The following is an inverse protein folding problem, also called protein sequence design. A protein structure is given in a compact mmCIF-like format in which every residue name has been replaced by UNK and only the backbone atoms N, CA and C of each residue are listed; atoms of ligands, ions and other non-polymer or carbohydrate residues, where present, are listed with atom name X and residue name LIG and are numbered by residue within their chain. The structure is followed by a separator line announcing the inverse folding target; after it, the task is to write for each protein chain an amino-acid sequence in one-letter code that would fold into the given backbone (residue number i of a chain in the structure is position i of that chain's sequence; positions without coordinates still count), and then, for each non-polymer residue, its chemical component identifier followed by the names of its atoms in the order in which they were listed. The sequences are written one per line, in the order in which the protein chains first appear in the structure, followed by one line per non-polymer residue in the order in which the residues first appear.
data_IF_924084021372
#
_entry.id   IF_924084021372
#
_cell.length_a   1.000
_cell.length_b   1.000
_cell.length_c   1.000
_cell.angle_alpha   90.00
_cell.angle_beta   90.00
_cell.angle_gamma   90.00
#
_symmetry.space_group_name_H-M   'P 1'
#
loop_
_entity.id
_entity.type
_entity.pdbx_description
1 polymer ?
#
# COMPACT_ATOMS: atom_id res chain seq x y z
N UNK A 1 -45.80 32.96 -8.02
CA UNK A 1 -44.83 32.12 -6.51
C UNK A 1 -44.72 30.77 -6.19
N UNK A 2 -45.96 30.07 -6.10
CA UNK A 2 -46.19 28.85 -5.94
C UNK A 2 -46.09 27.68 -6.98
N UNK A 3 -45.92 28.60 -8.72
CA UNK A 3 -45.76 28.20 -9.76
C UNK A 3 -44.42 28.33 -10.11
N UNK A 4 -43.42 28.93 -9.57
CA UNK A 4 -42.29 29.33 -9.78
C UNK A 4 -41.45 28.08 -8.95
N UNK A 5 -41.68 28.48 -8.04
CA UNK A 5 -40.94 27.42 -6.58
C UNK A 5 -41.35 26.07 -7.23
N UNK A 6 -42.47 25.23 -7.48
CA UNK A 6 -42.43 24.01 -8.09
C UNK A 6 -41.40 23.52 -9.48
N UNK A 7 -41.45 24.56 -10.61
CA UNK A 7 -40.53 24.64 -11.14
C UNK A 7 -38.95 24.71 -10.89
N UNK A 8 -38.60 25.26 -10.35
CA UNK A 8 -37.31 25.43 -9.17
C UNK A 8 -36.92 24.16 -8.87
N UNK A 9 -37.97 23.52 -8.07
CA UNK A 9 -37.69 21.93 -7.68
C UNK A 9 -37.57 21.07 -8.63
N UNK A 10 -38.20 20.91 -9.88
CA UNK A 10 -38.18 19.97 -11.17
C UNK A 10 -36.93 20.06 -11.64
N UNK A 11 -36.72 21.45 -11.27
CA UNK A 11 -34.88 21.84 -12.61
C UNK A 11 -33.77 21.26 -11.58
N UNK A 12 -33.83 21.66 -10.06
CA UNK A 12 -32.87 20.74 -9.63
C UNK A 12 -33.14 19.30 -9.17
N UNK A 13 -34.38 18.69 -9.30
CA UNK A 13 -34.07 17.55 -9.67
C UNK A 13 -33.61 16.87 -10.75
N UNK A 14 -33.91 17.64 -12.02
CA UNK A 14 -33.09 17.48 -13.11
C UNK A 14 -31.70 17.28 -12.98
N UNK A 15 -31.03 18.02 -12.42
CA UNK A 15 -29.41 18.50 -12.26
C UNK A 15 -29.67 17.58 -11.23
N UNK A 16 -29.66 17.16 -10.28
CA UNK A 16 -29.94 15.89 -9.64
C UNK A 16 -29.08 14.86 -10.12
N UNK A 17 -30.41 14.17 -11.28
CA UNK A 17 -30.57 13.16 -11.95
C UNK A 17 -29.30 13.32 -13.17
N UNK A 18 -28.84 14.27 -13.48
CA UNK A 18 -27.39 14.44 -14.74
C UNK A 18 -26.73 13.82 -14.30
N UNK A 19 -26.27 14.87 -12.77
CA UNK A 19 -25.35 14.59 -12.01
C UNK A 19 -25.24 13.47 -11.75
N UNK A 20 -25.99 12.28 -10.98
CA UNK A 20 -25.99 10.61 -10.71
C UNK A 20 -25.75 10.22 -12.34
N UNK A 21 -26.26 10.51 -13.29
CA UNK A 21 -25.82 9.63 -14.61
C UNK A 21 -24.05 9.91 -14.84
N UNK A 22 -23.60 11.34 -14.85
CA UNK A 22 -22.52 11.87 -14.54
C UNK A 22 -21.37 11.05 -14.20
N UNK A 23 -21.96 10.56 -12.79
CA UNK A 23 -21.26 10.31 -12.11
C UNK A 23 -20.96 8.92 -12.46
N UNK A 24 -22.22 8.18 -12.37
CA UNK A 24 -22.55 6.79 -12.97
C UNK A 24 -21.53 6.29 -14.22
N UNK A 25 -21.80 6.82 -14.65
CA UNK A 25 -20.63 7.03 -16.27
C UNK A 25 -19.28 7.04 -15.86
N UNK A 26 -18.48 7.84 -15.29
CA UNK A 26 -17.44 8.21 -14.62
C UNK A 26 -16.95 6.81 -13.74
N UNK A 27 -18.17 6.33 -12.79
CA UNK A 27 -17.39 4.90 -12.24
C UNK A 27 -17.33 3.69 -13.01
N UNK A 28 -18.22 3.69 -13.68
CA UNK A 28 -18.36 2.67 -14.87
C UNK A 28 -16.73 2.52 -15.56
N UNK A 29 -16.67 3.58 -16.18
CA UNK A 29 -15.06 3.94 -16.75
C UNK A 29 -13.78 3.58 -15.92
N UNK A 30 -13.83 3.92 -14.97
CA UNK A 30 -12.69 3.57 -13.74
C UNK A 30 -12.89 2.08 -13.43
N UNK A 31 -14.14 1.65 -13.26
CA UNK A 31 -14.17 0.20 -12.98
C UNK A 31 -13.64 -0.73 -13.93
N UNK A 32 -13.68 -0.38 -15.33
CA UNK A 32 -13.45 -1.20 -16.35
C UNK A 32 -11.85 -0.85 -16.31
N UNK A 33 -11.53 0.14 -16.23
CA UNK A 33 -9.91 0.48 -16.52
C UNK A 33 -8.81 -0.39 -15.28
N UNK A 34 -9.93 -0.17 -14.07
CA UNK A 34 -9.39 -1.03 -12.91
C UNK A 34 -9.55 -2.73 -13.64
N UNK A 35 -9.97 -2.93 -13.76
CA UNK A 35 -10.53 -4.56 -14.01
C UNK A 35 -9.35 -5.00 -15.28
N UNK A 36 -9.34 -4.26 -16.09
CA UNK A 36 -8.24 -4.31 -17.30
C UNK A 36 -6.69 -4.36 -16.64
N UNK A 37 -6.60 -3.33 -15.45
CA UNK A 37 -5.09 -3.35 -14.83
C UNK A 37 -4.90 -4.58 -13.98
N UNK A 38 -6.05 -5.15 -13.48
CA UNK A 38 -5.73 -5.76 -12.56
C UNK A 38 -5.70 -7.53 -13.61
N UNK A 39 -6.47 -7.71 -15.03
CA UNK A 39 -5.99 -8.54 -15.30
C UNK A 39 -4.32 -8.82 -16.32
N UNK A 40 -4.19 -7.05 -16.28
CA UNK A 40 -2.85 -7.21 -16.89
C UNK A 40 -1.87 -7.91 -15.65
N UNK A 41 -1.65 -7.45 -14.17
CA UNK A 41 -1.25 -7.77 -12.79
C UNK A 41 -1.08 -9.20 -13.13
N UNK A 42 -2.25 -9.95 -13.40
CA UNK A 42 -2.47 -10.90 -13.25
C UNK A 42 -1.33 -11.87 -14.36
N UNK A 43 -1.59 -11.52 -15.55
CA UNK A 43 -0.72 -11.95 -16.71
C UNK A 43 0.61 -12.19 -16.30
N UNK A 44 1.20 -10.65 -15.45
CA UNK A 44 2.38 -10.47 -15.62
C UNK A 44 3.09 -11.75 -14.38
N UNK A 45 2.16 -11.34 -13.16
CA UNK A 45 2.74 -12.39 -12.12
C UNK A 45 2.77 -14.44 -12.51
N UNK A 46 1.79 -14.22 -13.36
CA UNK A 46 2.08 -15.56 -14.72
C UNK A 46 3.39 -15.80 -14.63
N UNK A 47 3.39 -14.93 -15.76
CA UNK A 47 5.08 -14.58 -16.30
C UNK A 47 6.22 -14.75 -15.71
N UNK A 48 6.32 -14.30 -14.13
CA UNK A 48 7.38 -14.29 -13.07
C UNK A 48 7.43 -15.68 -12.62
N UNK A 49 6.17 -16.05 -12.79
CA UNK A 49 6.12 -17.21 -12.09
C UNK A 49 6.34 -18.65 -12.47
N UNK A 50 6.54 -18.53 -14.34
CA UNK A 50 7.24 -19.15 -15.18
C UNK A 50 8.85 -19.09 -16.00
N UNK A 51 8.99 -18.03 -15.20
CA UNK A 51 10.54 -17.68 -15.18
C UNK A 51 11.35 -17.92 -14.08
N UNK A 52 10.84 -18.27 -13.06
CA UNK A 52 11.18 -18.58 -11.54
C UNK A 52 11.93 -20.14 -11.56
N UNK A 53 12.00 -21.23 -12.67
CA UNK A 53 12.69 -22.61 -12.88
C UNK A 53 13.61 -22.42 -13.36
N UNK A 54 14.06 -21.61 -13.61
CA UNK A 54 15.67 -22.15 -14.22
C UNK A 54 17.18 -21.72 -14.00
N UNK A 55 17.23 -21.12 -12.21
CA UNK A 55 18.51 -20.60 -11.72
C UNK A 55 19.14 -21.52 -10.72
N UNK A 56 18.50 -22.33 -10.56
CA UNK A 56 19.04 -23.43 -9.41
C UNK A 56 19.65 -24.57 -9.61
N UNK A 57 20.85 -24.65 -10.45
CA UNK A 57 21.52 -26.43 -11.17
C UNK A 57 22.77 -25.77 -11.54
N UNK A 58 23.69 -24.64 -11.28
CA UNK A 58 25.36 -24.84 -11.21
C UNK A 58 26.22 -24.97 -10.64
N UNK A 59 26.45 -26.50 -10.24
CA UNK A 59 27.17 -27.12 -9.10
C UNK A 59 28.64 -26.76 -8.45
N UNK A 60 28.82 -26.56 -7.42
CA UNK A 60 30.46 -26.59 -7.06
C UNK A 60 30.93 -27.70 -6.52
N UNK A 61 32.01 -27.48 -6.78
CA UNK A 61 33.23 -28.05 -5.81
C UNK A 61 34.06 -27.43 -4.98
N UNK A 62 34.66 -28.39 -4.75
CA UNK A 62 35.05 -28.17 -2.72
C UNK A 62 36.43 -27.88 -2.70
N UNK A 63 36.22 -26.56 -1.44
CA UNK A 63 36.98 -26.64 -0.04
C UNK A 63 38.56 -26.91 0.20
N UNK A 64 39.41 -26.03 1.09
CA UNK A 64 40.21 -26.44 1.99
C UNK A 64 40.07 -25.16 3.03
N UNK A 65 40.38 -25.19 4.63
CA UNK A 65 40.01 -25.16 5.68
C UNK A 65 40.70 -24.58 7.05
N UNK A 66 39.93 -24.63 7.84
CA UNK A 66 40.58 -23.93 9.25
C UNK A 66 40.74 -22.85 9.65
N UNK A 67 40.66 -21.81 10.74
CA UNK A 67 39.59 -22.63 11.88
C UNK A 67 38.49 -21.18 12.42
N UNK A 68 37.59 -21.67 12.83
CA UNK A 68 36.64 -21.70 13.82
C UNK A 68 37.11 -20.51 14.63
N UNK A 69 36.51 -19.43 15.01
CA UNK A 69 35.44 -18.88 16.47
C UNK A 69 34.20 -18.75 16.26
N UNK A 70 33.59 -19.41 16.91
CA UNK A 70 31.67 -19.24 17.77
C UNK A 70 30.73 -18.66 16.67
N UNK A 71 29.73 -19.79 16.49
CA UNK A 71 28.43 -19.52 15.91
C UNK A 71 27.53 -19.53 16.63
N UNK A 72 26.29 -18.17 16.46
CA UNK A 72 25.09 -18.52 16.50
C UNK A 72 24.61 -17.85 15.85
N UNK A 73 24.76 -18.27 14.58
CA UNK A 73 23.69 -17.38 13.38
C UNK A 73 22.02 -18.21 12.82
N UNK A 74 20.96 -18.33 13.53
CA UNK A 74 20.16 -18.48 12.40
C UNK A 74 19.75 -17.36 11.36
N UNK A 75 20.57 -16.88 10.75
CA UNK A 75 19.79 -16.27 9.78
C UNK A 75 19.28 -16.55 8.43
N UNK A 76 17.92 -16.45 8.89
CA UNK A 76 17.08 -16.68 7.49
C UNK A 76 17.08 -15.19 6.83
N UNK A 77 17.47 -15.22 5.38
CA UNK A 77 17.74 -14.28 4.68
C UNK A 77 16.91 -13.12 4.66
N UNK A 78 17.72 -12.00 5.23
CA UNK A 78 17.08 -10.55 5.36
C UNK A 78 16.75 -10.03 3.96
N UNK A 79 15.69 -10.44 2.92
CA UNK A 79 15.56 -9.29 1.65
C UNK A 79 16.04 -7.85 2.00
N UNK A 80 16.62 -7.39 1.08
CA UNK A 80 17.39 -6.24 1.52
C UNK A 80 16.73 -4.81 1.70
N UNK A 81 16.88 -4.97 2.46
CA UNK A 81 15.94 -3.74 4.17
C UNK A 81 16.65 -2.23 3.32
N UNK A 82 15.65 -1.76 2.78
CA UNK A 82 15.73 -0.10 2.74
C UNK A 82 15.68 0.97 3.73
N UNK A 83 16.71 1.70 3.31
CA UNK A 83 17.38 2.25 4.47
C UNK A 83 16.89 2.57 5.81
N UNK A 84 17.19 2.66 7.09
CA UNK A 84 16.29 2.24 8.45
C UNK A 84 15.41 3.17 8.87
N UNK A 85 14.64 2.71 8.41
CA UNK A 85 12.84 2.83 9.06
C UNK A 85 13.30 3.08 10.48
N UNK A 86 12.91 4.34 11.04
CA UNK A 86 13.06 4.68 12.64
C UNK A 86 11.74 3.44 13.17
N UNK A 87 12.00 3.11 14.09
CA UNK A 87 11.16 2.32 14.83
C UNK A 87 9.54 2.53 14.58
N UNK A 88 9.22 4.01 14.81
CA UNK A 88 7.97 4.26 14.62
C UNK A 88 7.27 4.16 13.52
N UNK A 89 8.17 4.31 12.30
CA UNK A 89 7.63 3.96 10.82
C UNK A 89 7.73 2.48 10.57
N UNK A 90 8.64 2.06 10.68
CA UNK A 90 8.27 0.17 10.73
C UNK A 90 6.77 0.06 11.47
N UNK A 91 6.58 -0.07 12.62
CA UNK A 91 5.23 0.01 13.37
C UNK A 91 4.46 0.19 12.63
N UNK A 92 4.15 1.76 11.75
CA UNK A 92 3.34 1.92 11.44
C UNK A 92 3.00 0.49 9.99
N UNK A 93 4.15 0.89 9.00
CA UNK A 93 3.85 0.09 8.10
C UNK A 93 3.36 -1.50 8.27
N UNK A 94 4.11 -1.90 9.35
CA UNK A 94 3.68 -3.37 10.09
C UNK A 94 1.57 -3.43 10.45
N UNK A 95 1.71 -2.49 10.91
CA UNK A 95 -0.19 -2.53 11.61
C UNK A 95 -0.47 -2.18 9.97
N UNK A 96 -0.36 -1.72 9.08
CA UNK A 96 -0.88 -1.45 7.75
C UNK A 96 -0.81 -2.61 6.89
N UNK A 97 0.33 -3.29 6.86
CA UNK A 97 0.29 -4.38 6.40
C UNK A 97 -0.57 -5.73 6.73
N UNK A 98 -0.99 -5.92 8.01
CA UNK A 98 -1.60 -6.89 8.70
C UNK A 98 -2.98 -6.16 8.24
N UNK A 99 -3.18 -5.06 8.65
CA UNK A 99 -5.08 -4.86 7.83
C UNK A 99 -4.96 -5.11 6.53
N UNK A 100 -3.99 -4.86 5.74
CA UNK A 100 -4.53 -4.56 4.23
C UNK A 100 -5.29 -3.72 3.77
N UNK A 101 -6.24 -4.39 2.80
CA UNK A 101 -6.74 -3.17 1.71
C UNK A 101 -8.16 -2.46 3.03
N UNK A 102 -8.60 -2.46 4.43
CA UNK A 102 -9.12 -1.96 4.98
C UNK A 102 -8.50 -0.83 5.40
N UNK A 103 -7.00 -0.94 5.89
CA UNK A 103 -6.48 0.55 5.95
C UNK A 103 -6.78 1.05 7.22
N UNK A 104 -5.84 1.43 7.55
CA UNK A 104 -6.16 2.11 9.33
C UNK A 104 -6.36 3.44 9.11
N UNK A 105 -7.08 4.06 10.56
CA UNK A 105 -7.39 5.29 10.51
C UNK A 105 -5.86 6.30 11.34
N UNK A 106 -5.52 7.75 11.15
CA UNK A 106 -5.14 8.48 11.35
C UNK A 106 -4.66 7.68 13.36
N UNK A 107 -6.18 7.48 13.67
CA UNK A 107 -5.90 7.34 15.11
C UNK A 107 -5.24 5.77 15.62
N UNK A 108 -5.91 4.83 14.95
CA UNK A 108 -4.68 3.59 15.22
C UNK A 108 -3.93 3.26 14.14
N UNK A 109 -3.14 4.01 14.02
CA UNK A 109 -1.95 4.34 13.71
C UNK A 109 -0.87 4.59 14.95
N UNK A 110 -1.52 5.92 15.28
CA UNK A 110 -1.08 6.32 16.61
C UNK A 110 -1.42 5.29 17.76
N UNK A 111 -2.14 4.54 18.15
CA UNK A 111 -2.06 3.41 18.63
C UNK A 111 -1.52 2.76 18.71
N UNK A 112 -1.20 1.95 17.49
CA UNK A 112 -0.13 1.24 17.49
C UNK A 112 1.03 1.58 17.45
N UNK A 113 1.46 2.69 17.43
CA UNK A 113 2.82 3.52 17.86
C UNK A 113 2.84 3.39 18.78
N UNK A 114 2.01 3.96 19.92
CA UNK A 114 1.73 4.15 21.14
C UNK A 114 1.81 2.68 22.05
N UNK A 115 1.33 1.54 21.93
CA UNK A 115 1.41 0.22 22.32
C UNK A 115 2.99 -0.08 21.93
N UNK A 116 3.32 0.29 20.85
CA UNK A 116 4.94 0.30 20.78
C UNK A 116 5.93 1.25 21.79
N UNK A 117 5.14 1.50 22.55
CA UNK A 117 6.22 2.58 23.71
C UNK A 117 6.86 3.69 23.31
N UNK A 118 6.07 4.21 22.04
CA UNK A 118 6.73 5.18 21.55
C UNK A 118 5.73 6.76 21.39
N UNK A 119 5.86 7.82 21.56
CA UNK A 119 5.32 9.35 21.68
C UNK A 119 4.59 9.33 20.68
N UNK A 120 3.36 10.09 20.88
CA UNK A 120 2.78 10.56 19.53
C UNK A 120 3.57 11.52 18.66
N UNK A 121 4.28 12.45 19.21
CA UNK A 121 5.17 12.78 18.16
C UNK A 121 6.19 12.08 17.33
N UNK A 122 6.42 10.87 17.57
CA UNK A 122 7.37 9.86 16.92
C UNK A 122 6.62 9.81 16.11
N UNK A 123 5.01 9.08 16.43
CA UNK A 123 4.26 8.55 15.49
C UNK A 123 3.87 9.68 14.32
N UNK A 124 3.75 11.17 14.32
CA UNK A 124 3.57 11.90 13.90
C UNK A 124 4.47 12.25 12.57
N UNK A 125 5.77 12.48 13.20
CA UNK A 125 6.98 11.87 12.52
C UNK A 125 7.11 10.98 11.20
N UNK A 126 6.90 9.75 12.14
CA UNK A 126 6.74 8.35 11.03
C UNK A 126 5.54 8.19 9.87
N UNK A 127 4.14 9.22 10.07
CA UNK A 127 3.48 8.97 9.30
C UNK A 127 3.72 10.37 7.79
N UNK A 128 4.40 11.46 8.66
CA UNK A 128 4.82 12.19 7.89
C UNK A 128 6.51 11.52 6.75
N UNK A 129 7.63 10.82 7.52
CA UNK A 129 8.17 10.03 6.63
C UNK A 129 7.99 8.95 5.97
N UNK A 130 6.75 8.39 6.33
CA UNK A 130 6.10 6.86 5.26
C UNK A 130 5.29 7.54 4.14
N UNK A 131 4.95 8.72 4.62
CA UNK A 131 4.22 10.10 3.51
C UNK A 131 5.58 9.87 2.13
N UNK A 132 5.97 10.83 2.81
CA UNK A 132 7.24 11.30 1.80
C UNK A 132 8.06 10.48 1.15
N UNK A 133 8.12 8.85 1.68
CA UNK A 133 8.69 7.91 1.03
C UNK A 133 8.29 7.11 0.34
N UNK A 134 7.15 7.33 -0.14
CA UNK A 134 6.14 6.99 -0.98
C UNK A 134 5.80 5.37 -0.03
N UNK A 135 5.88 5.01 0.41
CA UNK A 135 5.50 3.78 1.63
C UNK A 135 3.97 3.68 1.86
N UNK A 136 3.40 4.64 2.04
CA UNK A 136 1.58 4.40 1.99
C UNK A 136 1.16 5.50 1.44
N UNK A 137 -0.33 4.90 0.83
CA UNK A 137 -1.31 6.07 0.83
C UNK A 137 -2.08 6.72 1.59
N UNK A 138 -2.08 7.45 1.67
CA UNK A 138 -3.39 8.68 2.84
C UNK A 138 -4.47 9.02 1.91
N UNK A 139 -5.66 8.61 2.03
CA UNK A 139 -6.84 8.67 1.14
C UNK A 139 -7.64 10.01 2.25
N UNK A 140 -7.49 11.06 1.83
CA UNK A 140 -8.17 12.32 2.57
C UNK A 140 -9.80 12.31 2.91
N UNK A 141 -10.73 11.58 1.44
CA UNK A 141 -11.81 11.59 1.97
C UNK A 141 -12.32 10.76 3.23
N UNK A 142 -11.26 9.08 2.75
CA UNK A 142 -11.62 8.32 3.55
C UNK A 142 -11.08 8.38 5.14
N UNK A 143 -10.40 9.27 4.93
CA UNK A 143 -9.34 9.38 6.54
C UNK A 143 -8.61 8.37 6.81
N UNK A 144 -8.29 7.55 5.84
CA UNK A 144 -7.60 6.30 6.27
C UNK A 144 -6.05 6.13 5.52
N UNK A 145 -5.43 5.10 5.96
CA UNK A 145 -3.93 4.88 5.53
C UNK A 145 -3.90 4.24 5.21
N UNK A 146 -3.61 3.61 3.65
CA UNK A 146 -2.85 2.05 3.28
C UNK A 146 -1.74 1.72 3.15
N UNK A 147 -1.42 0.27 2.83
CA UNK A 147 -0.06 -0.01 2.53
C UNK A 147 0.36 0.66 0.97
N UNK A 148 1.18 0.78 0.50
CA UNK A 148 1.68 1.14 -1.05
C UNK A 148 2.04 -0.47 -1.21
N UNK A 149 2.01 -1.48 -1.98
CA UNK A 149 2.36 -2.52 -2.60
C UNK A 149 4.02 -2.84 -2.59
N UNK A 150 4.56 -3.72 -2.46
CA UNK A 150 6.19 -3.34 -2.92
C UNK A 150 6.71 -3.30 -4.21
N UNK A 151 5.74 -3.81 -4.67
CA UNK A 151 5.44 -3.81 -6.34
C UNK A 151 5.62 -2.31 -7.10
N UNK A 152 5.28 -1.74 -6.25
CA UNK A 152 4.95 0.18 -6.52
C UNK A 152 6.56 0.83 -6.24
N UNK A 153 6.93 -0.43 -5.05
CA UNK A 153 8.22 0.39 -4.19
C UNK A 153 9.40 0.84 -5.07
N UNK A 154 9.45 -0.25 -6.37
CA UNK A 154 10.45 -0.48 -7.56
C UNK A 154 10.42 0.35 -8.60
N UNK A 155 9.43 1.09 -8.82
CA UNK A 155 9.21 2.47 -9.68
C UNK A 155 10.21 3.85 -9.48
N UNK A 156 10.60 4.01 -8.45
CA UNK A 156 11.40 5.13 -8.42
C UNK A 156 12.68 5.49 -8.12
N UNK A 157 13.37 4.76 -9.35
CA UNK A 157 15.13 4.84 -9.33
C UNK A 157 14.75 5.74 -10.32
#
# INVERSE_FOLDING_TARGET
MFSDVRSAIQQVDQEIEDLIEEQDRVLRATCSRLALLYLKKDRMEELLAKAEPEEAAIARPPARPKPVVAAKAGRSNPAPVPAPLGRAATVIIEALDREGAAGLSGTQLNEAVNKAGMSRDAAEKAKTRVKRLGLVRHDELARRWYPLAQSDRLKTE
#
